data_IF_940125566438
#
_entry.id   IF_940125566438
#
_cell.length_a   1.000
_cell.length_b   1.000
_cell.length_c   1.000
_cell.angle_alpha   90.00
_cell.angle_beta   90.00
_cell.angle_gamma   90.00
#
_symmetry.space_group_name_H-M   'P 1'
#
loop_
_entity.id
_entity.type
_entity.pdbx_description
1 polymer ?
#
# COMPACT_ATOMS: atom_id res chain seq x y z
N UNK A 1 10.70 -16.62 6.33
CA UNK A 1 9.82 -15.79 6.27
C UNK A 1 10.28 -14.25 6.11
N UNK A 2 10.02 -13.70 4.73
CA UNK A 2 9.75 -11.85 4.91
C UNK A 2 8.91 -11.43 3.83
N UNK A 3 8.98 -9.73 4.18
CA UNK A 3 8.61 -9.01 3.33
C UNK A 3 9.02 -8.59 1.95
N UNK A 4 8.36 -8.24 0.75
CA UNK A 4 8.81 -8.04 -0.19
C UNK A 4 7.64 -6.73 -0.64
N UNK A 5 8.52 -5.69 -1.64
CA UNK A 5 7.93 -5.06 -2.23
C UNK A 5 8.22 -4.70 -3.97
N UNK A 6 8.15 -4.55 -4.51
CA UNK A 6 8.56 -4.99 -5.92
C UNK A 6 9.65 -5.72 -6.01
N UNK A 7 10.90 -5.47 -6.49
CA UNK A 7 12.29 -5.88 -6.20
C UNK A 7 12.93 -5.58 -4.51
N UNK A 8 12.36 -5.52 -4.14
CA UNK A 8 12.93 -4.75 -2.87
C UNK A 8 12.37 -5.82 -1.41
N UNK A 9 13.39 -6.84 -1.58
CA UNK A 9 12.96 -7.42 -0.40
C UNK A 9 13.90 -7.27 1.40
N UNK A 10 13.18 -6.77 2.06
CA UNK A 10 13.04 -6.82 3.67
C UNK A 10 14.31 -7.82 4.02
N UNK A 11 15.13 -8.26 5.19
CA UNK A 11 15.70 -9.09 5.44
C UNK A 11 14.60 -10.14 6.57
N UNK A 12 14.88 -11.21 6.57
CA UNK A 12 14.16 -12.13 7.63
C UNK A 12 13.92 -11.76 8.67
N UNK A 13 12.35 -11.53 9.35
CA UNK A 13 12.12 -10.85 10.12
C UNK A 13 11.77 -9.67 10.69
N UNK A 14 12.45 -8.75 9.71
CA UNK A 14 12.69 -7.34 10.16
C UNK A 14 11.22 -6.46 9.96
N UNK A 15 10.29 -7.09 9.13
CA UNK A 15 9.23 -5.91 9.20
C UNK A 15 7.83 -6.84 9.49
N UNK A 16 7.02 -6.34 10.50
CA UNK A 16 5.86 -6.75 11.27
C UNK A 16 4.92 -6.11 10.50
N UNK A 17 3.97 -6.57 10.30
CA UNK A 17 2.95 -5.92 9.24
C UNK A 17 1.34 -6.35 9.95
N UNK A 18 0.34 -5.21 10.07
CA UNK A 18 -0.95 -5.39 10.28
C UNK A 18 -1.92 -5.26 8.91
N UNK A 19 -2.64 -5.75 8.96
CA UNK A 19 -2.96 -6.65 7.39
C UNK A 19 -4.80 -6.04 8.01
N UNK A 20 -5.12 -4.96 7.05
CA UNK A 20 -6.79 -4.87 7.54
C UNK A 20 -7.83 -5.14 6.24
N UNK A 21 -8.70 -5.33 6.02
CA UNK A 21 -9.93 -5.23 5.22
C UNK A 21 -11.03 -4.52 5.34
N UNK A 22 -11.27 -3.76 4.04
CA UNK A 22 -12.94 -2.63 4.63
C UNK A 22 -13.73 -2.78 3.16
N UNK A 23 -14.76 -2.88 3.56
CA UNK A 23 -15.63 -2.86 1.71
C UNK A 23 -15.79 -1.31 1.78
N UNK A 24 -15.60 -1.15 0.49
CA UNK A 24 -15.63 0.52 -0.07
C UNK A 24 -17.26 0.36 -0.91
N UNK A 25 -18.04 1.69 -0.23
CA UNK A 25 -19.58 1.74 -0.51
C UNK A 25 -19.61 2.42 -1.08
N UNK A 26 -20.27 2.82 -2.37
CA UNK A 26 -21.14 3.69 -3.22
C UNK A 26 -21.69 5.04 -1.87
N UNK A 27 -22.29 6.09 -2.70
CA UNK A 27 -22.86 6.88 -1.93
C UNK A 27 -24.88 6.62 -1.84
N UNK A 28 -24.55 5.76 -2.44
CA UNK A 28 -26.28 4.73 -2.13
C UNK A 28 -26.24 3.70 -1.39
N UNK A 29 -24.40 3.43 -0.81
CA UNK A 29 -24.56 2.45 0.07
C UNK A 29 -24.35 0.96 -0.53
N UNK A 30 -24.34 0.66 -1.67
CA UNK A 30 -23.99 -0.83 -2.46
C UNK A 30 -22.43 -0.91 -2.42
N UNK A 31 -22.13 -2.14 -2.19
CA UNK A 31 -20.44 -2.48 -1.89
C UNK A 31 -19.89 -2.44 -3.37
N UNK A 32 -18.94 -1.52 -3.68
CA UNK A 32 -18.65 -1.21 -4.86
C UNK A 32 -16.91 -2.20 -4.89
N UNK A 33 -16.35 -2.42 -3.88
CA UNK A 33 -14.83 -3.03 -3.69
C UNK A 33 -14.43 -3.46 -2.02
N UNK A 34 -13.19 -3.88 -2.47
CA UNK A 34 -12.48 -4.24 -1.16
C UNK A 34 -11.39 -3.33 -1.04
N UNK A 35 -11.16 -2.53 -0.25
CA UNK A 35 -9.80 -1.53 0.04
C UNK A 35 -8.90 -2.35 1.47
N UNK A 36 -7.60 -3.11 1.07
CA UNK A 36 -7.14 -4.20 1.71
C UNK A 36 -5.69 -2.84 2.24
N UNK A 37 -5.42 -2.48 3.58
CA UNK A 37 -4.45 -1.61 4.57
C UNK A 37 -3.10 -2.92 4.68
N UNK A 38 -2.51 -2.22 4.35
CA UNK A 38 -1.17 -2.49 5.20
C UNK A 38 -0.38 -1.78 5.65
N UNK A 39 -0.08 -1.84 7.10
CA UNK A 39 0.60 -0.90 8.14
C UNK A 39 1.77 -1.82 8.62
N UNK A 40 3.33 -1.42 7.90
CA UNK A 40 3.93 -2.08 8.55
C UNK A 40 5.09 -1.16 9.11
N UNK A 41 5.67 -1.58 10.10
CA UNK A 41 6.70 -1.41 11.50
C UNK A 41 7.44 -2.14 10.51
N UNK A 42 9.02 -1.99 10.91
CA UNK A 42 10.41 -2.34 11.15
C UNK A 42 11.46 -2.19 11.74
N UNK A 43 12.69 -2.45 11.56
CA UNK A 43 14.01 -2.38 12.71
C UNK A 43 15.01 -2.58 11.49
N UNK A 44 15.71 -1.29 10.67
CA UNK A 44 16.51 -1.55 9.66
C UNK A 44 17.88 -2.28 10.44
N UNK A 45 18.84 -2.98 10.00
CA UNK A 45 20.26 -3.41 11.36
C UNK A 45 21.06 -3.32 10.02
N UNK A 46 22.27 -2.31 10.28
CA UNK A 46 23.73 -2.90 10.00
C UNK A 46 24.58 -3.19 10.73
N UNK A 47 25.62 -3.06 9.89
CA UNK A 47 27.72 -3.31 10.66
C UNK A 47 27.97 -1.72 11.11
N UNK A 48 27.50 -0.81 10.63
CA UNK A 48 27.62 0.63 10.53
C UNK A 48 27.04 1.38 10.37
N UNK A 49 26.98 2.80 10.74
CA UNK A 49 26.62 3.93 10.05
C UNK A 49 26.34 4.08 8.96
N UNK A 50 27.91 3.93 7.66
CA UNK A 50 27.68 3.66 6.25
C UNK A 50 26.23 2.85 5.78
N UNK A 51 26.77 1.37 6.46
CA UNK A 51 26.17 0.38 5.96
C UNK A 51 24.39 0.65 5.94
N UNK A 52 24.60 1.35 7.39
CA UNK A 52 22.78 1.69 7.65
C UNK A 52 22.28 2.57 6.66
N UNK A 53 23.24 3.69 6.38
CA UNK A 53 22.67 4.96 5.05
C UNK A 53 22.30 4.28 4.28
N UNK A 54 22.85 3.50 3.82
CA UNK A 54 22.56 2.52 2.05
C UNK A 54 21.50 1.89 2.31
N UNK A 55 20.96 1.46 3.32
CA UNK A 55 19.82 0.23 3.85
C UNK A 55 18.82 1.78 3.61
N UNK A 56 19.11 2.31 4.51
CA UNK A 56 17.36 3.29 4.56
C UNK A 56 17.74 4.02 2.98
N UNK A 57 18.71 4.19 2.48
CA UNK A 57 18.20 5.03 0.79
C UNK A 57 17.61 4.01 0.00
N UNK A 58 18.09 2.65 0.05
CA UNK A 58 17.83 1.34 -0.56
C UNK A 58 15.48 1.64 -0.15
N UNK A 59 15.62 1.52 0.83
CA UNK A 59 14.31 0.95 1.38
C UNK A 59 13.22 2.63 1.23
N UNK A 60 14.13 4.07 1.11
CA UNK A 60 13.17 4.78 0.87
C UNK A 60 13.20 5.23 -1.05
N UNK A 61 14.11 4.61 -1.75
CA UNK A 61 14.28 4.40 -3.30
C UNK A 61 13.03 3.56 -3.67
N UNK A 62 13.00 2.41 -2.85
CA UNK A 62 12.11 0.89 -3.21
C UNK A 62 10.75 1.89 -2.84
N UNK A 63 10.30 2.53 -1.73
CA UNK A 63 8.90 3.08 -1.22
C UNK A 63 8.61 4.09 -2.22
N UNK A 64 9.51 4.86 -3.05
CA UNK A 64 9.49 5.97 -3.85
C UNK A 64 8.93 5.87 -5.31
N UNK A 65 8.71 4.63 -5.16
CA UNK A 65 8.26 3.73 -6.47
C UNK A 65 6.67 3.05 -6.76
N UNK A 66 5.57 3.76 -7.08
CA UNK A 66 4.10 3.36 -6.76
C UNK A 66 3.75 2.12 -7.31
N UNK A 67 3.19 1.54 -7.41
CA UNK A 67 2.12 0.66 -7.95
C UNK A 67 3.27 -0.98 -8.04
N UNK A 68 3.23 -1.15 -6.89
CA UNK A 68 4.62 -2.65 -7.41
C UNK A 68 3.85 -3.58 -6.13
N UNK A 69 3.63 -5.03 -6.56
CA UNK A 69 3.38 -6.32 -5.88
C UNK A 69 3.77 -6.45 -4.46
N UNK A 70 3.39 -6.10 -3.33
CA UNK A 70 3.67 -6.23 -2.32
C UNK A 70 2.94 -8.42 -1.45
N UNK A 71 3.83 -8.58 -0.91
CA UNK A 71 3.53 -9.88 -0.28
C UNK A 71 4.65 -10.59 0.82
N UNK A 72 4.02 -11.28 1.53
CA UNK A 72 4.86 -12.38 2.41
C UNK A 72 5.36 -13.62 1.49
N UNK A 73 6.71 -13.88 2.00
CA UNK A 73 7.31 -14.92 0.58
C UNK A 73 7.97 -15.59 1.75
N UNK A 74 7.66 -17.19 1.75
CA UNK A 74 8.57 -18.31 2.64
C UNK A 74 10.18 -18.21 1.80
N UNK A 75 10.74 -19.06 3.32
CA UNK A 75 12.24 -18.76 2.50
C UNK A 75 12.89 -19.26 1.64
N UNK A 76 12.15 -20.60 0.87
CA UNK A 76 11.80 -21.15 -0.49
C UNK A 76 11.59 -19.86 -1.86
N UNK A 77 11.34 -18.74 -1.06
CA UNK A 77 10.70 -17.60 -2.15
C UNK A 77 9.67 -17.74 -2.95
N UNK A 78 8.62 -18.60 -2.07
CA UNK A 78 7.17 -19.37 -2.31
C UNK A 78 6.13 -17.76 -1.90
N UNK A 79 5.10 -17.23 -2.68
CA UNK A 79 4.65 -16.26 -2.11
C UNK A 79 3.12 -17.18 -1.09
N UNK A 80 3.24 -16.53 -0.29
CA UNK A 80 1.75 -16.95 0.72
C UNK A 80 0.85 -16.16 0.26
N UNK A 81 -0.29 -16.40 1.44
CA UNK A 81 -1.81 -16.40 1.03
C UNK A 81 -1.89 -14.75 1.22
N UNK A 82 -0.72 -13.87 1.67
CA UNK A 82 -0.93 -12.72 2.29
C UNK A 82 -0.10 -12.10 0.88
N UNK A 83 -0.46 -11.63 -0.15
CA UNK A 83 -0.06 -11.12 -1.51
C UNK A 83 -1.20 -10.50 -2.17
N UNK A 84 -0.45 -9.30 -2.50
CA UNK A 84 -1.36 -8.21 -3.33
C UNK A 84 0.04 -8.20 -4.36
N UNK A 85 -1.01 -8.52 -5.63
CA UNK A 85 -0.50 -8.48 -7.09
C UNK A 85 -1.04 -6.83 -7.57
N UNK A 86 -0.14 -5.76 -8.08
CA UNK A 86 -0.82 -4.57 -8.39
C UNK A 86 -1.99 -4.71 -9.47
N UNK A 87 -0.94 -5.82 -10.35
CA UNK A 87 -1.87 -5.78 -12.00
C UNK A 87 -3.71 -6.08 -11.29
N UNK A 88 -3.73 -6.81 -10.55
CA UNK A 88 -5.21 -7.09 -10.04
C UNK A 88 -6.21 -5.92 -9.41
N UNK A 89 -5.46 -5.01 -9.25
CA UNK A 89 -6.24 -3.96 -8.33
C UNK A 89 -6.01 -2.61 -8.94
N UNK A 90 -7.30 -1.59 -8.60
CA UNK A 90 -7.55 -0.67 -9.41
C UNK A 90 -6.68 0.81 -8.69
N UNK A 91 -5.63 0.92 -9.60
CA UNK A 91 -4.96 2.01 -9.82
C UNK A 91 -3.57 1.21 -8.85
N UNK A 92 -3.36 -0.09 -8.99
CA UNK A 92 -1.80 -0.42 -8.04
C UNK A 92 -2.15 -0.54 -6.67
N UNK A 93 -1.05 -0.94 -5.83
CA UNK A 93 -0.41 -0.82 -4.67
C UNK A 93 -0.08 0.47 -4.59
N UNK A 94 -0.64 1.40 -3.57
CA UNK A 94 -0.16 2.49 -3.53
C UNK A 94 0.56 2.93 -1.95
N UNK A 95 1.69 3.17 -1.90
CA UNK A 95 2.44 3.74 -0.73
C UNK A 95 1.56 4.89 -0.10
N UNK A 96 0.67 5.15 0.68
CA UNK A 96 -0.10 6.20 1.52
C UNK A 96 0.60 6.75 2.27
N UNK A 97 1.93 5.96 2.81
CA UNK A 97 2.85 6.31 3.79
C UNK A 97 4.11 5.92 3.50
N UNK A 98 5.33 6.50 3.09
CA UNK A 98 6.26 6.68 2.84
C UNK A 98 7.03 6.47 4.07
N UNK A 99 8.18 5.38 3.49
CA UNK A 99 9.13 5.19 5.15
C UNK A 99 9.70 6.58 5.83
N UNK A 100 9.58 6.06 7.20
CA UNK A 100 8.99 7.19 8.18
C UNK A 100 10.08 6.92 9.29
N UNK A 101 10.94 7.38 9.91
CA UNK A 101 11.14 6.90 10.95
C UNK A 101 11.02 7.67 12.35
N UNK A 102 10.27 7.50 13.24
CA UNK A 102 9.47 8.55 13.69
C UNK A 102 10.28 8.13 15.29
N UNK A 103 10.96 7.26 15.23
CA UNK A 103 12.07 7.00 16.92
C UNK A 103 13.10 7.64 16.22
N UNK A 104 13.57 8.29 17.32
CA UNK A 104 15.20 8.84 17.65
C UNK A 104 15.83 8.73 18.85
N UNK A 105 15.31 7.75 19.26
CA UNK A 105 15.88 7.45 21.20
C UNK A 105 17.00 6.42 21.03
N UNK A 106 17.53 6.10 21.49
CA UNK A 106 18.73 5.24 22.03
C UNK A 106 20.12 5.61 21.36
N UNK A 107 20.39 4.17 20.80
CA UNK A 107 21.48 4.40 20.53
C UNK A 107 21.48 4.61 18.56
N UNK A 108 20.03 4.59 18.39
CA UNK A 108 19.76 4.93 16.83
C UNK A 108 20.50 5.77 15.76
N UNK A 109 20.53 5.22 14.55
CA UNK A 109 21.51 5.74 13.05
C UNK A 109 23.20 5.13 13.77
N UNK A 110 23.05 4.47 15.07
CA UNK A 110 24.57 3.97 14.61
C UNK A 110 24.58 2.15 14.18
N UNK A 111 23.41 1.46 14.53
CA UNK A 111 23.74 -0.11 13.57
C UNK A 111 22.23 -0.23 13.54
N UNK A 112 21.09 0.73 13.86
CA UNK A 112 19.58 0.21 13.48
C UNK A 112 19.35 1.69 13.54
N UNK A 113 17.97 1.45 12.64
CA UNK A 113 16.66 2.45 12.57
C UNK A 113 15.29 1.94 12.41
N UNK A 114 15.03 2.41 13.32
CA UNK A 114 12.88 1.85 13.16
C UNK A 114 12.38 2.46 12.36
N UNK A 115 11.48 1.70 11.33
CA UNK A 115 10.68 2.61 10.39
C UNK A 115 9.69 2.19 10.53
N UNK A 116 8.90 3.29 9.78
CA UNK A 116 6.87 2.95 9.55
C UNK A 116 6.42 3.25 8.41
N UNK A 117 5.63 2.27 7.64
CA UNK A 117 5.37 2.49 6.23
C UNK A 117 3.88 2.07 6.07
N UNK A 118 3.02 2.75 5.29
CA UNK A 118 1.73 2.31 4.84
C UNK A 118 1.50 2.20 3.31
N UNK A 119 0.86 1.00 3.15
CA UNK A 119 0.66 0.42 1.81
C UNK A 119 -1.27 0.60 1.80
N UNK A 120 -1.61 0.49 0.58
CA UNK A 120 -3.34 0.23 0.81
C UNK A 120 -3.29 0.07 -1.08
N UNK A 121 -4.51 -1.19 -1.41
CA UNK A 121 -4.66 -1.70 -2.61
C UNK A 121 -6.35 -1.50 -2.82
N UNK A 122 -7.09 -1.22 -3.42
CA UNK A 122 -8.17 -1.67 -3.79
C UNK A 122 -8.65 -2.49 -4.95
N UNK A 123 -9.68 -2.89 -4.55
CA UNK A 123 -10.41 -3.95 -5.35
C UNK A 123 -11.53 -3.51 -6.07
N UNK A 124 -11.86 -3.31 -7.41
CA UNK A 124 -13.49 -2.51 -7.61
C UNK A 124 -14.29 -4.08 -8.01
N UNK A 125 -15.25 -4.18 -7.88
CA UNK A 125 -16.65 -5.10 -8.03
C UNK A 125 -17.06 -4.63 -9.40
N UNK A 126 -16.30 -5.65 -10.23
CA UNK A 126 -17.02 -5.05 -11.65
C UNK A 126 -18.88 -5.58 -12.18
N UNK A 127 -19.51 -5.64 -10.83
CA UNK A 127 -20.52 -5.69 -10.63
C UNK A 127 -21.42 -3.93 -10.35
N UNK A 128 -20.59 -3.80 -10.40
CA UNK A 128 -20.80 -2.38 -9.40
C UNK A 128 -20.97 -1.20 -10.38
N UNK A 129 -21.66 -1.20 -11.19
CA UNK A 129 -20.61 -0.45 -12.52
C UNK A 129 -22.17 0.42 -12.81
N UNK A 130 -22.93 0.93 -11.62
CA UNK A 130 -23.57 2.26 -12.06
C UNK A 130 -23.04 3.42 -11.05
N UNK A 131 -22.28 4.54 -11.76
CA UNK A 131 -21.51 5.29 -10.95
C UNK A 131 -21.93 6.52 -10.85
N UNK A 132 -23.40 6.66 -10.66
CA UNK A 132 -24.03 7.97 -10.61
C UNK A 132 -24.07 8.20 -12.62
N UNK A 133 -25.64 8.68 -12.69
CA UNK A 133 -26.12 9.28 -14.26
C UNK A 133 -26.42 10.50 -13.44
N UNK A 134 -26.35 11.57 -13.77
CA UNK A 134 -26.76 12.70 -13.83
C UNK A 134 -27.15 13.66 -15.21
N UNK A 135 -28.33 12.92 -15.31
CA UNK A 135 -29.41 14.32 -17.07
C UNK A 135 -29.68 15.38 -16.57
N UNK A 136 -29.59 16.38 -16.71
CA UNK A 136 -30.67 17.54 -16.95
C UNK A 136 -31.46 17.50 -18.18
N UNK A 137 -32.52 17.57 -17.98
CA UNK A 137 -34.00 17.47 -18.73
C UNK A 137 -34.16 19.06 -19.03
N UNK A 138 -34.00 19.74 -19.88
CA UNK A 138 -34.79 20.70 -20.12
C UNK A 138 -35.91 21.20 -21.15
N UNK A 139 -37.08 21.48 -20.79
CA UNK A 139 -38.21 21.23 -21.62
C UNK A 139 -38.12 23.01 -21.62
N UNK A 140 -38.34 23.62 -22.48
CA UNK A 140 -38.69 25.16 -23.23
C UNK A 140 -39.94 24.52 -24.08
N UNK A 141 -41.09 24.84 -23.71
CA UNK A 141 -42.71 25.07 -24.28
C UNK A 141 -42.71 26.53 -24.72
N UNK A 142 -42.59 27.10 -25.81
CA UNK A 142 -43.26 28.12 -26.28
C UNK A 142 -44.33 27.87 -26.91
N UNK A 143 -45.41 28.34 -25.89
CA UNK A 143 -46.57 28.13 -26.83
C UNK A 143 -47.64 29.35 -27.77
N UNK A 144 -48.52 28.93 -28.72
CA UNK A 144 -48.28 29.93 -29.58
C UNK A 144 -49.11 31.57 -29.06
N UNK A 145 -48.72 32.27 -29.69
CA UNK A 145 -49.29 33.40 -29.47
C UNK A 145 -50.40 33.99 -31.37
#
# INVERSE_FOLDING_TARGET
MYLKYGNYQHAAGEASVVISKQRVFSEAGIVRGLRERWDIQGLLQAVDQTALTAAIDALTAAYAIQARDVGFYLDNGQPTSHQITSADTNGGVRVIAPPSFPQGKGAEYSTFRNYTIALEAEWLDSQATLLLWQETIRFQGGGPQ
#
